data_IF_865516731509
#
_entry.id   IF_865516731509
#
_cell.length_a   1.000
_cell.length_b   1.000
_cell.length_c   1.000
_cell.angle_alpha   90.00
_cell.angle_beta   90.00
_cell.angle_gamma   90.00
#
_symmetry.space_group_name_H-M   'P 1'
#
loop_
_entity.id
_entity.type
_entity.pdbx_description
1 polymer ?
#
# COMPACT_ATOMS: atom_id res chain seq x y z
N UNK A 1 15.10 19.04 -14.47
CA UNK A 1 13.84 19.83 -13.91
C UNK A 1 13.68 20.27 -12.61
N UNK A 2 13.57 21.56 -12.56
CA UNK A 2 12.88 22.26 -10.94
C UNK A 2 12.14 21.75 -10.05
N UNK A 3 12.23 21.59 -8.68
CA UNK A 3 11.22 21.24 -7.65
C UNK A 3 9.62 21.87 -8.18
N UNK A 4 9.70 23.46 -8.40
CA UNK A 4 8.29 23.83 -8.68
C UNK A 4 7.75 23.01 -10.10
N UNK A 5 8.31 22.60 -11.15
CA UNK A 5 8.33 22.04 -12.12
C UNK A 5 7.31 20.61 -11.92
N UNK A 6 8.31 20.03 -11.03
CA UNK A 6 8.06 18.53 -10.90
C UNK A 6 6.47 18.87 -9.83
N UNK A 7 6.23 19.81 -9.01
CA UNK A 7 5.03 19.37 -8.32
C UNK A 7 4.01 20.44 -9.50
N UNK A 8 3.81 21.04 -10.29
CA UNK A 8 3.06 21.26 -11.53
C UNK A 8 2.90 19.98 -11.99
N UNK A 9 3.87 19.99 -12.43
CA UNK A 9 3.44 18.66 -14.09
C UNK A 9 2.77 17.60 -12.82
N UNK A 10 3.14 17.03 -12.10
CA UNK A 10 2.77 16.08 -10.93
C UNK A 10 1.22 16.38 -10.45
N UNK A 11 0.82 17.40 -10.01
CA UNK A 11 -0.51 18.20 -9.37
C UNK A 11 -1.38 18.25 -10.97
N UNK A 12 -0.68 18.27 -12.74
CA UNK A 12 -1.31 18.53 -13.11
C UNK A 12 -1.72 17.04 -14.12
N UNK A 13 -1.19 16.11 -13.22
CA UNK A 13 -0.93 14.49 -13.77
C UNK A 13 -2.48 14.17 -12.89
N UNK A 14 -2.83 14.94 -11.56
CA UNK A 14 -3.86 14.46 -10.86
C UNK A 14 -5.11 15.03 -11.29
N UNK A 15 -5.12 16.12 -11.99
CA UNK A 15 -5.94 17.11 -12.74
C UNK A 15 -6.68 16.06 -13.56
N UNK A 16 -5.96 15.17 -14.56
CA UNK A 16 -6.22 14.72 -15.71
C UNK A 16 -6.86 13.33 -14.91
N UNK A 17 -6.42 12.53 -13.90
CA UNK A 17 -7.09 11.62 -13.61
C UNK A 17 -8.20 11.37 -12.93
N UNK A 18 -8.64 13.04 -12.30
CA UNK A 18 -9.47 13.08 -11.59
C UNK A 18 -10.94 14.02 -12.59
N UNK A 19 -10.42 14.21 -13.29
CA UNK A 19 -11.86 15.21 -14.11
C UNK A 19 -11.67 16.71 -13.86
N UNK A 20 -10.55 17.38 -13.14
CA UNK A 20 -10.01 18.40 -12.47
C UNK A 20 -9.81 19.66 -13.32
N UNK A 21 -10.99 20.38 -13.60
CA UNK A 21 -10.64 21.89 -14.97
C UNK A 21 -10.29 21.22 -15.91
N UNK A 22 -10.42 19.52 -16.33
CA UNK A 22 -9.81 19.06 -17.59
C UNK A 22 -10.71 17.68 -17.56
N UNK A 23 -11.12 17.19 -18.90
CA UNK A 23 -11.29 16.14 -19.21
C UNK A 23 -10.59 15.38 -18.81
N UNK A 24 -11.36 13.79 -18.10
CA UNK A 24 -10.75 12.76 -17.34
C UNK A 24 -9.74 12.00 -18.43
N UNK A 25 -8.57 12.19 -18.25
CA UNK A 25 -7.45 11.02 -19.42
C UNK A 25 -6.32 10.08 -18.58
N UNK A 26 -6.64 9.13 -18.31
CA UNK A 26 -5.56 8.66 -17.57
C UNK A 26 -4.34 8.30 -18.63
N UNK A 27 -4.47 8.57 -19.77
CA UNK A 27 -3.63 8.28 -21.03
C UNK A 27 -2.49 9.31 -20.45
N UNK A 28 -3.01 10.94 -20.43
CA UNK A 28 -1.98 11.92 -20.11
C UNK A 28 -1.86 11.96 -18.83
N UNK A 29 -2.19 11.56 -18.06
CA UNK A 29 -1.93 11.70 -16.58
C UNK A 29 -1.09 10.58 -16.14
N UNK A 30 -0.95 9.32 -16.80
CA UNK A 30 0.37 8.13 -16.73
C UNK A 30 1.58 9.13 -17.38
N UNK A 31 1.34 9.51 -18.51
CA UNK A 31 2.35 10.36 -19.09
C UNK A 31 3.25 11.15 -17.95
N UNK A 32 2.42 12.00 -17.55
CA UNK A 32 3.08 13.21 -16.77
C UNK A 32 3.47 12.99 -15.77
N UNK A 33 2.94 11.88 -14.77
CA UNK A 33 3.66 11.06 -13.97
C UNK A 33 4.66 10.54 -14.12
N UNK A 34 4.81 9.52 -14.93
CA UNK A 34 6.33 8.84 -15.75
C UNK A 34 6.83 9.85 -15.68
N UNK A 35 7.09 11.36 -16.26
CA UNK A 35 8.16 12.61 -16.40
C UNK A 35 8.36 12.84 -15.29
N UNK A 36 7.61 12.83 -14.44
CA UNK A 36 8.06 13.52 -12.88
C UNK A 36 8.82 12.15 -12.29
N UNK A 37 8.03 11.11 -12.39
CA UNK A 37 8.84 10.15 -11.05
C UNK A 37 10.29 9.52 -11.86
N UNK A 38 10.72 9.79 -13.43
CA UNK A 38 11.28 9.81 -13.56
C UNK A 38 12.59 10.84 -13.33
N UNK A 39 12.39 11.80 -13.23
CA UNK A 39 13.00 12.94 -12.58
C UNK A 39 13.33 12.58 -10.69
N UNK A 40 12.38 11.94 -10.37
CA UNK A 40 13.40 11.32 -9.05
C UNK A 40 11.65 12.13 -7.95
N UNK A 41 11.09 12.77 -8.48
CA UNK A 41 9.40 13.29 -7.30
C UNK A 41 8.60 11.89 -6.43
N UNK A 42 9.03 12.30 -5.48
CA UNK A 42 8.88 10.97 -4.25
C UNK A 42 6.97 10.32 -4.34
N UNK A 43 5.98 11.22 -4.59
CA UNK A 43 5.16 10.90 -4.72
C UNK A 43 4.56 10.29 -6.13
N UNK A 44 5.09 10.88 -6.97
CA UNK A 44 5.09 10.37 -8.37
C UNK A 44 6.03 8.59 -8.62
N UNK A 45 7.04 8.71 -8.00
CA UNK A 45 7.72 7.09 -7.93
C UNK A 45 6.45 6.35 -7.18
N UNK A 46 5.81 6.79 -6.58
CA UNK A 46 5.19 5.65 -5.65
C UNK A 46 3.87 5.77 -6.63
N UNK A 47 3.00 6.32 -6.97
CA UNK A 47 2.14 6.64 -7.86
C UNK A 47 2.08 5.86 -9.44
N UNK A 48 3.79 5.89 -10.07
CA UNK A 48 3.91 4.88 -11.19
C UNK A 48 3.84 3.43 -10.08
N UNK A 49 3.95 2.84 -9.29
CA UNK A 49 3.85 1.70 -9.08
C UNK A 49 1.91 1.52 -8.52
N UNK A 50 1.16 2.11 -8.24
CA UNK A 50 -0.34 2.22 -8.31
C UNK A 50 -1.15 2.40 -9.70
N UNK A 51 -0.11 2.50 -11.02
CA UNK A 51 -0.60 2.95 -12.41
C UNK A 51 -0.27 1.54 -13.17
N UNK A 52 1.08 0.99 -12.70
CA UNK A 52 0.85 -0.19 -13.19
C UNK A 52 0.29 -1.24 -12.56
N UNK A 53 -0.23 -1.64 -11.04
CA UNK A 53 -1.16 -2.42 -10.38
C UNK A 53 -2.40 -2.03 -10.77
N UNK A 54 -3.02 -1.20 -11.17
CA UNK A 54 -4.76 -0.86 -11.56
C UNK A 54 -4.43 -1.12 -13.34
N UNK A 55 -3.53 -0.76 -13.66
CA UNK A 55 -3.55 -0.61 -15.77
C UNK A 55 -4.44 0.76 -15.81
N UNK A 56 -3.81 1.82 -15.11
CA UNK A 56 -4.27 3.42 -15.58
C UNK A 56 -4.05 3.44 -16.73
N UNK A 57 -4.36 3.91 -17.49
CA UNK A 57 -3.58 4.61 -18.57
C UNK A 57 -2.46 4.23 -19.13
N UNK A 58 -2.63 2.90 -18.72
CA UNK A 58 -1.10 1.97 -18.85
C UNK A 58 -1.48 0.70 -18.83
N UNK A 59 -1.24 -0.20 -19.82
CA UNK A 59 -1.10 -1.86 -19.83
C UNK A 59 -1.08 -2.08 -17.79
N UNK A 60 -1.99 -3.09 -17.15
CA UNK A 60 -1.63 -3.62 -16.17
C UNK A 60 -0.63 -4.34 -16.32
N UNK A 61 0.56 -3.94 -15.32
CA UNK A 61 1.83 -4.92 -15.08
C UNK A 61 2.36 -5.29 -13.80
N UNK A 62 2.13 -6.13 -13.08
CA UNK A 62 2.49 -6.53 -11.33
C UNK A 62 3.99 -6.15 -11.07
N UNK A 63 4.81 -7.01 -12.33
CA UNK A 63 6.65 -7.00 -12.11
C UNK A 63 6.70 -5.14 -12.19
N UNK A 64 6.25 -4.29 -13.11
CA UNK A 64 6.60 -3.07 -13.10
C UNK A 64 6.03 -2.56 -11.67
N UNK A 65 5.00 -2.71 -11.34
CA UNK A 65 4.43 -1.98 -9.95
C UNK A 65 5.29 -2.40 -9.10
N UNK A 66 5.75 -3.72 -8.27
CA UNK A 66 6.80 -3.89 -7.49
C UNK A 66 7.80 -3.33 -7.88
N UNK A 67 8.45 -2.80 -9.41
CA UNK A 67 9.57 -2.58 -9.45
C UNK A 67 9.69 -1.08 -8.55
N UNK A 68 8.50 -0.25 -8.84
CA UNK A 68 8.27 1.00 -8.66
C UNK A 68 8.27 1.47 -7.16
N UNK A 69 7.52 0.14 -6.78
CA UNK A 69 7.29 0.20 -5.21
C UNK A 69 8.50 0.48 -4.16
N UNK A 70 9.28 -1.08 -5.27
CA UNK A 70 10.45 -1.26 -4.14
C UNK A 70 11.61 0.06 -4.70
N UNK A 71 11.30 0.87 -5.35
CA UNK A 71 12.52 2.02 -5.61
C UNK A 71 11.47 3.14 -4.59
N UNK A 72 9.93 3.16 -4.17
CA UNK A 72 9.87 4.44 -3.41
C UNK A 72 10.08 3.90 -1.97
N UNK A 73 9.71 2.22 -1.46
CA UNK A 73 10.19 1.41 -0.32
C UNK A 73 11.61 2.10 0.01
N UNK A 74 12.81 2.06 -0.68
CA UNK A 74 14.04 2.35 -0.78
C UNK A 74 14.35 2.93 0.38
N UNK A 75 13.47 4.58 -0.41
CA UNK A 75 12.93 6.18 0.52
C UNK A 75 12.60 6.54 1.74
N UNK A 76 12.22 4.67 2.33
CA UNK A 76 11.33 4.72 3.36
C UNK A 76 10.00 5.06 3.67
N UNK A 77 9.38 5.13 2.18
CA UNK A 77 7.62 4.99 2.37
C UNK A 77 7.00 4.46 2.71
N UNK A 78 6.12 3.99 3.80
CA UNK A 78 5.71 2.97 4.35
C UNK A 78 4.44 2.84 3.63
N UNK A 79 3.79 3.66 2.59
CA UNK A 79 2.71 3.02 1.68
C UNK A 79 3.11 2.44 0.78
N UNK A 80 4.61 2.43 0.40
CA UNK A 80 4.76 1.31 -0.68
C UNK A 80 5.63 -0.34 -0.53
N UNK A 81 6.12 0.18 1.17
CA UNK A 81 6.14 -0.87 1.64
C UNK A 81 4.84 -1.99 1.95
N UNK A 82 3.78 -1.33 2.15
CA UNK A 82 2.71 -1.91 2.54
C UNK A 82 1.79 -2.39 1.24
N UNK A 83 1.89 -1.68 0.06
CA UNK A 83 1.77 -1.78 -1.22
C UNK A 83 2.62 -3.32 -1.47
N UNK A 84 3.32 -3.50 -1.42
CA UNK A 84 4.51 -4.76 -1.55
C UNK A 84 3.86 -5.70 -1.29
N UNK A 85 3.45 -5.78 0.57
CA UNK A 85 3.58 -6.71 1.23
C UNK A 85 1.37 -7.13 1.02
N UNK A 86 0.60 -6.31 0.29
CA UNK A 86 -0.28 -6.97 -0.10
C UNK A 86 -0.35 -7.61 -1.85
N UNK A 87 0.58 -7.09 -2.26
CA UNK A 87 1.09 -7.73 -3.71
C UNK A 87 1.48 -9.13 -3.27
N UNK A 88 2.54 -9.57 -2.61
CA UNK A 88 2.71 -10.70 -2.19
C UNK A 88 1.96 -11.63 -1.30
N UNK A 89 1.09 -10.95 -0.64
CA UNK A 89 -0.02 -11.40 -0.35
C UNK A 89 -1.14 -12.68 -0.84
N UNK A 90 -1.58 -11.66 -2.27
CA UNK A 90 -2.03 -12.30 -3.20
C UNK A 90 -1.44 -13.41 -4.14
N UNK A 91 0.19 -13.07 -4.86
CA UNK A 91 0.38 -13.75 -4.75
C UNK A 91 1.11 -15.50 -4.29
N UNK A 92 0.32 -15.29 -3.12
CA UNK A 92 0.65 -16.26 -1.74
C UNK A 92 2.34 -16.32 -1.06
N UNK A 93 3.36 -15.51 -1.64
CA UNK A 93 4.26 -15.38 -1.33
C UNK A 93 4.49 -14.95 0.45
N UNK A 94 3.75 -15.12 1.44
CA UNK A 94 3.41 -15.19 2.56
C UNK A 94 4.90 -14.90 3.05
N UNK A 95 5.76 -15.15 2.76
CA UNK A 95 7.73 -14.86 3.78
C UNK A 95 7.52 -13.03 2.92
N UNK A 96 7.98 -13.08 1.82
CA UNK A 96 8.13 -11.66 1.21
C UNK A 96 6.34 -10.61 1.88
N UNK A 97 5.63 -11.40 1.85
CA UNK A 97 4.14 -10.16 2.38
C UNK A 97 4.70 -9.63 3.77
N UNK A 98 4.80 -10.64 4.63
CA UNK A 98 5.27 -10.52 6.29
C UNK A 98 6.56 -9.61 6.21
N UNK A 99 7.21 -9.61 5.65
CA UNK A 99 8.40 -8.96 5.79
C UNK A 99 7.86 -7.48 5.24
N UNK A 100 7.52 -7.59 3.99
CA UNK A 100 7.18 -5.92 3.74
C UNK A 100 6.13 -5.49 4.50
N UNK A 101 5.06 -5.95 5.17
CA UNK A 101 4.35 -5.56 5.97
C UNK A 101 4.57 -4.97 7.18
N UNK A 102 5.71 -5.90 8.28
CA UNK A 102 6.42 -6.20 9.48
C UNK A 102 7.18 -4.29 8.97
N UNK A 103 7.81 -4.18 7.82
CA UNK A 103 8.81 -3.03 7.70
C UNK A 103 7.62 -1.26 7.35
N UNK A 104 7.07 -2.36 6.92
CA UNK A 104 5.85 -0.74 7.07
C UNK A 104 4.93 -0.59 8.51
N UNK A 105 4.76 -1.30 9.38
CA UNK A 105 4.29 -1.47 10.21
C UNK A 105 5.38 -0.82 11.57
N UNK A 106 6.88 -0.99 11.28
CA UNK A 106 7.83 -0.42 11.73
C UNK A 106 7.96 0.97 11.48
N UNK A 107 7.60 1.65 10.04
CA UNK A 107 7.57 2.99 9.53
C UNK A 107 6.38 3.40 9.75
N UNK A 108 5.61 3.22 10.58
CA UNK A 108 4.51 3.58 11.16
C UNK A 108 2.84 3.56 10.32
N UNK A 109 3.07 3.00 9.66
CA UNK A 109 2.05 2.58 8.67
C UNK A 109 1.00 1.83 9.21
N UNK A 110 0.02 1.93 10.00
CA UNK A 110 -0.73 1.46 11.21
C UNK A 110 -1.67 0.33 10.14
N UNK A 111 -1.77 0.54 9.20
CA UNK A 111 -2.82 -0.59 8.45
C UNK A 111 -2.08 -1.65 8.76
N UNK A 112 -0.23 -1.89 8.33
CA UNK A 112 0.10 -3.13 8.42
C UNK A 112 -0.13 -3.89 9.68
N UNK A 113 -0.31 -3.67 10.71
CA UNK A 113 -0.53 -3.97 12.10
C UNK A 113 -1.46 -5.22 12.23
N UNK A 114 -2.63 -4.68 11.23
CA UNK A 114 -3.83 -5.36 10.68
C UNK A 114 -3.02 -7.13 10.21
N UNK A 115 -2.26 -6.43 9.25
CA UNK A 115 -1.82 -7.44 8.15
C UNK A 115 -0.76 -8.18 8.82
N UNK A 116 0.05 -7.85 9.83
CA UNK A 116 1.23 -8.66 10.94
C UNK A 116 0.77 -9.41 11.66
N UNK A 117 -0.86 -9.26 12.24
CA UNK A 117 -1.62 -9.87 13.22
C UNK A 117 -2.51 -11.38 12.11
N UNK A 118 -2.82 -11.05 11.03
CA UNK A 118 -2.79 -12.09 10.05
C UNK A 118 -2.12 -13.05 9.96
N UNK A 119 -0.80 -12.33 9.70
CA UNK A 119 -0.20 -13.81 9.67
C UNK A 119 0.62 -14.47 10.96
N UNK A 120 0.39 -13.85 11.85
CA UNK A 120 0.19 -14.76 13.17
C UNK A 120 -0.78 -15.17 13.50
N UNK A 121 -2.18 -14.41 13.11
CA UNK A 121 -3.23 -15.58 13.32
C UNK A 121 -3.44 -16.68 12.33
N UNK A 122 -3.03 -16.84 11.62
CA UNK A 122 -3.15 -18.11 10.41
C UNK A 122 -2.33 -19.13 10.17
N UNK A 123 -0.94 -18.36 11.32
CA UNK A 123 0.30 -19.09 11.23
C UNK A 123 0.95 -18.90 9.72
N UNK A 124 1.09 -17.88 8.96
CA UNK A 124 1.73 -18.06 7.64
C UNK A 124 3.02 -17.21 7.98
N UNK A 125 3.91 -17.49 7.41
CA UNK A 125 5.32 -17.51 7.55
C UNK A 125 5.91 -17.63 9.19
N UNK A 126 4.87 -17.35 9.82
CA UNK A 126 5.47 -17.45 11.51
C UNK A 126 4.57 -18.35 12.07
N UNK A 127 4.72 -18.85 13.25
CA UNK A 127 4.11 -20.00 14.21
C UNK A 127 2.73 -19.03 14.67
N UNK A 128 1.98 -19.92 14.31
CA UNK A 128 0.69 -19.50 15.33
C UNK A 128 0.55 -18.55 16.22
N UNK A 129 -0.03 -17.48 16.34
CA UNK A 129 0.07 -16.83 17.69
C UNK A 129 -0.82 -16.01 17.56
N UNK A 130 -2.13 -16.37 18.73
CA UNK A 130 -3.47 -15.69 18.37
C UNK A 130 -3.45 -14.62 19.41
N UNK A 131 -2.86 -14.69 20.39
CA UNK A 131 -2.75 -13.94 21.88
C UNK A 131 -1.81 -12.51 20.51
N UNK A 132 -0.45 -12.46 19.90
CA UNK A 132 -0.03 -11.32 19.27
C UNK A 132 -0.62 -10.90 18.17
N UNK A 133 -1.64 -11.69 17.24
CA UNK A 133 -2.48 -11.38 16.67
C UNK A 133 -3.62 -10.23 16.85
N UNK A 134 -4.06 -10.64 18.36
CA UNK A 134 -4.95 -10.07 19.08
C UNK A 134 -4.18 -8.72 19.45
N UNK A 135 -2.93 -8.32 20.38
CA UNK A 135 -2.66 -7.27 20.45
C UNK A 135 -2.73 -6.35 19.27
N UNK A 136 -1.86 -6.81 17.85
CA UNK A 136 -1.91 -5.93 16.63
C UNK A 136 -2.90 -5.71 16.42
N UNK A 137 -4.18 -6.45 16.48
CA UNK A 137 -5.68 -5.79 15.84
C UNK A 137 -5.71 -5.12 16.84
N UNK A 138 -5.86 -4.80 18.10
CA UNK A 138 -6.17 -3.77 19.68
C UNK A 138 -5.34 -3.18 18.73
N UNK A 139 -4.14 -3.02 18.63
CA UNK A 139 -2.88 -1.76 18.45
C UNK A 139 -3.72 -0.95 16.59
N UNK A 140 -3.82 -1.79 16.08
CA UNK A 140 -4.29 -1.23 14.32
C UNK A 140 -5.94 -1.04 14.61
N UNK A 141 -6.83 -0.83 15.30
CA UNK A 141 -7.84 -0.56 15.76
C UNK A 141 -7.89 0.50 16.32
N UNK A 142 -7.06 0.93 17.93
CA UNK A 142 -6.59 2.15 18.28
C UNK A 142 -6.18 3.41 16.76
N UNK A 143 -5.12 2.62 16.53
CA UNK A 143 -5.57 3.83 15.11
C UNK A 143 -6.07 3.91 14.51
N UNK A 144 -7.45 3.65 14.27
CA UNK A 144 -8.75 3.66 13.38
C UNK A 144 -8.73 2.71 12.58
N UNK A 145 -8.04 1.39 12.33
CA UNK A 145 -8.27 0.86 11.18
C UNK A 145 -9.81 -0.33 10.94
N UNK A 146 -10.19 0.36 10.57
CA UNK A 146 -11.90 0.07 10.43
C UNK A 146 -11.75 -1.93 10.39
N UNK A 147 -11.00 -2.41 9.52
CA UNK A 147 -11.08 -3.25 9.51
C UNK A 147 -10.73 -4.49 10.48
N UNK A 148 -9.67 -4.04 11.52
CA UNK A 148 -9.36 -4.39 12.70
C UNK A 148 -10.44 -4.17 13.66
N UNK A 149 -11.19 -3.00 13.98
CA UNK A 149 -12.71 -2.72 14.75
C UNK A 149 -13.50 -3.69 14.29
N UNK A 150 -13.44 -4.20 12.99
CA UNK A 150 -14.53 -4.95 12.80
C UNK A 150 -14.78 -6.67 13.06
N UNK A 151 -13.39 -6.92 12.56
CA UNK A 151 -12.83 -8.11 12.87
C UNK A 151 -12.61 -8.28 14.71
N UNK A 152 -12.50 -7.70 15.62
CA UNK A 152 -12.66 -7.69 16.82
C UNK A 152 -14.24 -7.76 17.33
N UNK A 153 -14.58 -7.14 16.82
CA UNK A 153 -16.56 -7.02 16.88
C UNK A 153 -16.81 -8.26 16.71
N UNK A 154 -16.41 -9.10 15.78
CA UNK A 154 -16.69 -10.10 15.45
C UNK A 154 -16.69 -11.56 16.00
N UNK A 155 -15.20 -11.16 16.58
CA UNK A 155 -14.61 -12.51 17.62
C UNK A 155 -15.30 -12.41 18.59
N UNK A 156 -15.38 -10.99 19.68
CA UNK A 156 -15.77 -10.84 20.93
C UNK A 156 -17.69 -11.41 20.87
N UNK A 157 -17.97 -11.42 19.57
CA UNK A 157 -19.76 -11.51 19.32
C UNK A 157 -19.70 -13.21 19.46
N UNK A 158 -18.60 -14.17 18.72
CA UNK A 158 -18.76 -15.44 18.44
C UNK A 158 -18.22 -16.11 20.14
N UNK A 159 -17.29 -15.20 20.86
CA UNK A 159 -16.52 -15.77 22.02
C UNK A 159 -17.99 -15.85 23.01
N UNK A 160 -18.86 -14.86 23.19
CA UNK A 160 -20.13 -14.89 23.66
C UNK A 160 -21.38 -15.64 23.69
N UNK A 161 -21.39 -16.65 22.37
CA UNK A 161 -22.08 -17.30 21.59
C UNK A 161 -21.63 -18.83 22.09
N UNK A 162 -20.47 -19.15 22.67
CA UNK A 162 -20.04 -20.69 23.24
C UNK A 162 -20.36 -20.52 24.78
#
# INVERSE_FOLDING_TARGET
MTSNEQIRLYNRSLDYLQGRGVPEDPGKSFALNSKVAHEGHHDAVLAMGWYYLGGVGVPQDYEKAKRWYRKSARHGDPRAMFSLGRIFYTERDFSESFLWFSRAADAGHARSLYWVGKHHWYGQNVPENKKEAMRLFHLAAENKIMAAKRLLKFLSQRERRK
#
